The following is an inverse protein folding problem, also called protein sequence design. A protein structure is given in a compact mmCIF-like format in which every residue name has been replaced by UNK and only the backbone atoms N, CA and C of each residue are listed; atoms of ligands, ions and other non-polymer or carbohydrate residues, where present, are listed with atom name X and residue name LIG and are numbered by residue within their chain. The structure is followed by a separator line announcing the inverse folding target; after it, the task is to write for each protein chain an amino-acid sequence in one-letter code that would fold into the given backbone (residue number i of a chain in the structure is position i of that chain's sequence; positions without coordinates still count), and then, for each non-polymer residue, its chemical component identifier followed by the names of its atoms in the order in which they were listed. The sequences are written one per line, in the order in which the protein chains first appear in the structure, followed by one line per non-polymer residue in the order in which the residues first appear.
data_IF_667794120394
#
_entry.id   IF_667794120394
#
_cell.length_a   1.000
_cell.length_b   1.000
_cell.length_c   1.000
_cell.angle_alpha   90.00
_cell.angle_beta   90.00
_cell.angle_gamma   90.00
#
_symmetry.space_group_name_H-M   'P 1'
#
loop_
_entity.id
_entity.type
_entity.pdbx_description
1 polymer ?
#
# COMPACT_ATOMS: atom_id res chain seq x y z
N UNK A 1 -28.07 1.71 13.86
CA UNK A 1 -27.10 2.16 14.87
C UNK A 1 -26.25 3.06 14.04
N UNK A 2 -26.16 4.99 14.41
CA UNK A 2 -25.30 5.52 13.73
C UNK A 2 -23.87 5.15 13.80
N UNK A 3 -23.10 4.80 13.40
CA UNK A 3 -21.36 4.75 13.77
C UNK A 3 -20.66 6.28 13.68
N UNK A 4 -20.59 6.63 15.17
CA UNK A 4 -19.67 7.44 15.52
C UNK A 4 -18.47 7.44 15.27
N UNK A 5 -17.48 7.49 14.73
CA UNK A 5 -16.22 7.44 14.24
C UNK A 5 -15.66 8.57 14.59
N UNK A 6 -15.19 8.68 15.79
CA UNK A 6 -14.62 10.09 16.40
C UNK A 6 -13.40 10.58 15.63
N UNK A 7 -13.79 11.72 15.14
CA UNK A 7 -12.54 12.36 14.87
C UNK A 7 -11.55 12.84 15.79
N UNK A 8 -10.69 12.79 16.50
CA UNK A 8 -10.09 13.32 17.46
C UNK A 8 -9.14 14.50 16.92
N UNK A 9 -10.09 15.77 17.00
CA UNK A 9 -9.57 16.84 16.79
C UNK A 9 -7.98 17.23 15.79
N UNK A 10 -7.96 17.10 14.64
CA UNK A 10 -6.54 16.24 13.88
C UNK A 10 -7.20 16.24 12.21
N UNK A 11 -8.09 16.62 11.73
CA UNK A 11 -8.30 16.51 9.96
C UNK A 11 -7.71 15.45 9.41
N UNK A 12 -7.41 14.85 9.39
CA UNK A 12 -7.43 13.64 8.18
C UNK A 12 -7.82 13.50 7.05
N UNK A 13 -7.38 13.71 5.71
CA UNK A 13 -8.00 14.09 4.30
C UNK A 13 -8.91 12.69 4.71
N UNK A 14 -10.71 13.00 3.85
CA UNK A 14 -11.21 12.08 3.96
C UNK A 14 -11.65 11.99 2.43
N UNK A 15 -11.01 10.76 2.05
CA UNK A 15 -10.68 10.25 0.52
C UNK A 15 -12.20 9.31 0.40
N UNK A 16 -12.67 9.39 -1.03
CA UNK A 16 -13.71 8.59 -1.65
C UNK A 16 -13.25 7.23 -1.43
N UNK A 17 -14.36 6.22 -1.17
CA UNK A 17 -14.23 4.85 -0.96
C UNK A 17 -13.85 4.01 -2.18
N UNK A 18 -14.26 4.99 -3.00
CA UNK A 18 -13.88 4.05 -5.26
C UNK A 18 -12.26 4.41 -5.01
N UNK A 19 -12.12 5.80 -4.67
CA UNK A 19 -10.54 6.28 -4.62
C UNK A 19 -9.66 5.56 -3.65
N UNK A 20 -9.75 5.08 -2.47
CA UNK A 20 -9.27 3.85 -1.73
C UNK A 20 -8.73 2.87 -2.00
N UNK A 21 -10.15 2.56 -2.20
CA UNK A 21 -10.34 0.65 -3.38
C UNK A 21 -9.37 0.39 -4.65
N UNK A 22 -9.37 2.13 -5.55
CA UNK A 22 -8.68 1.98 -6.35
C UNK A 22 -7.37 2.49 -6.41
N UNK A 23 -6.83 3.12 -5.42
CA UNK A 23 -5.38 3.01 -4.68
C UNK A 23 -5.43 1.90 -4.62
N UNK A 24 -5.83 0.86 -3.47
CA UNK A 24 -4.91 -0.34 -2.92
C UNK A 24 -5.19 -1.67 -3.82
N UNK A 25 -5.83 -1.57 -5.11
CA UNK A 25 -5.87 -2.20 -6.34
C UNK A 25 -4.83 -2.23 -6.97
N UNK A 26 -4.65 -1.01 -7.17
CA UNK A 26 -3.54 -0.51 -8.26
C UNK A 26 -2.69 -0.58 -7.76
N UNK A 27 -2.14 -0.27 -6.03
CA UNK A 27 -0.81 -0.89 -5.65
C UNK A 27 -1.17 -2.37 -5.69
N UNK A 28 -1.42 -3.26 -5.63
CA UNK A 28 -2.06 -4.93 -5.64
C UNK A 28 -1.39 -5.31 -6.84
N UNK A 29 -1.82 -4.79 -7.91
CA UNK A 29 -1.64 -5.54 -9.21
C UNK A 29 -0.51 -4.56 -10.24
N UNK A 30 -0.22 -3.61 -9.79
CA UNK A 30 0.33 -2.66 -10.87
C UNK A 30 1.49 -3.06 -10.70
N UNK A 31 2.29 -2.97 -9.32
CA UNK A 31 3.54 -3.78 -8.82
C UNK A 31 4.12 -4.63 -9.39
N UNK A 32 3.21 -6.14 -9.17
CA UNK A 32 3.93 -7.20 -9.71
C UNK A 32 3.76 -7.32 -11.12
N UNK A 33 2.59 -6.71 -11.97
CA UNK A 33 2.56 -6.43 -12.95
C UNK A 33 3.51 -5.65 -13.82
N UNK A 34 4.18 -4.52 -13.21
CA UNK A 34 5.32 -3.63 -13.55
C UNK A 34 6.60 -4.64 -13.55
N UNK A 35 6.88 -5.51 -12.61
CA UNK A 35 7.92 -6.42 -11.93
C UNK A 35 8.04 -7.89 -13.44
N UNK A 36 6.82 -8.34 -13.62
CA UNK A 36 6.78 -9.03 -14.37
C UNK A 36 7.02 -8.91 -15.67
N UNK A 37 6.42 -7.56 -16.17
CA UNK A 37 6.99 -6.98 -17.78
C UNK A 37 8.83 -6.65 -17.72
N UNK A 38 9.34 -6.29 -16.39
CA UNK A 38 10.46 -5.92 -16.72
C UNK A 38 11.35 -7.59 -16.64
N UNK A 39 10.93 -8.10 -16.11
CA UNK A 39 11.50 -9.34 -15.92
C UNK A 39 11.55 -10.21 -17.01
N UNK A 40 10.13 -10.19 -18.40
CA UNK A 40 9.73 -10.84 -19.55
C UNK A 40 10.74 -10.05 -20.20
N UNK A 41 10.98 -8.88 -20.38
CA UNK A 41 10.79 -8.36 -21.62
C UNK A 41 12.38 -7.39 -21.46
N UNK A 42 13.32 -7.87 -22.18
CA UNK A 42 14.59 -7.35 -22.42
C UNK A 42 14.92 -6.34 -23.09
N UNK A 43 13.46 -5.24 -23.51
CA UNK A 43 13.97 -4.15 -24.45
C UNK A 43 13.25 -3.31 -23.94
N UNK A 44 13.77 -1.81 -24.53
CA UNK A 44 13.90 -1.02 -23.75
C UNK A 44 12.56 0.35 -23.56
N UNK A 45 11.23 -0.66 -24.75
CA UNK A 45 10.26 0.17 -24.38
C UNK A 45 9.42 -0.74 -23.88
N UNK A 46 9.17 -1.79 -23.70
CA UNK A 46 8.21 -2.85 -22.44
C UNK A 46 9.18 -2.70 -21.22
N UNK A 47 10.47 -2.17 -21.06
CA UNK A 47 10.99 -1.67 -19.64
C UNK A 47 10.86 -0.64 -19.40
N UNK A 48 10.36 0.56 -19.99
CA UNK A 48 9.85 1.55 -19.46
C UNK A 48 8.63 1.44 -18.95
N UNK A 49 7.78 0.52 -19.96
CA UNK A 49 6.20 0.41 -19.21
C UNK A 49 6.19 -0.26 -17.97
N UNK A 50 6.96 -1.17 -17.79
CA UNK A 50 7.24 -1.90 -16.27
C UNK A 50 7.57 -0.83 -14.78
N UNK A 51 8.74 -0.18 -15.42
CA UNK A 51 9.31 0.75 -14.53
C UNK A 51 7.84 2.01 -14.12
N UNK A 52 7.36 2.41 -15.44
CA UNK A 52 6.21 3.11 -15.03
C UNK A 52 4.83 2.79 -14.41
N UNK A 53 4.28 1.12 -14.02
CA UNK A 53 3.97 0.92 -13.25
C UNK A 53 4.04 0.97 -11.88
N UNK A 54 5.34 0.00 -11.60
CA UNK A 54 5.86 0.42 -10.39
C UNK A 54 6.11 1.20 -9.85
N UNK A 55 6.38 2.30 -10.49
CA UNK A 55 6.25 4.19 -10.32
C UNK A 55 4.60 4.33 -10.14
N UNK A 56 3.77 4.26 -10.60
CA UNK A 56 2.16 4.43 -10.58
C UNK A 56 1.57 3.58 -9.05
N UNK A 57 2.21 2.24 -8.89
CA UNK A 57 2.33 1.43 -7.29
C UNK A 57 2.66 2.48 -6.31
N UNK A 58 3.94 2.45 -6.65
CA UNK A 58 4.58 3.29 -5.55
C UNK A 58 4.08 5.03 -5.02
N UNK A 59 3.28 5.37 -5.95
CA UNK A 59 2.75 6.72 -6.33
C UNK A 59 1.31 6.77 -5.47
N UNK A 60 0.87 5.35 -5.97
CA UNK A 60 -0.86 5.03 -5.46
C UNK A 60 -0.12 4.83 -3.92
N UNK A 61 0.61 4.05 -3.51
CA UNK A 61 0.78 3.72 -1.94
C UNK A 61 1.17 5.18 -1.30
N UNK A 62 2.06 5.85 -1.69
CA UNK A 62 2.25 7.69 -0.90
C UNK A 62 0.81 8.06 -1.28
N UNK A 63 0.18 8.24 -2.24
CA UNK A 63 -1.37 8.30 -2.49
C UNK A 63 -1.83 7.80 -1.07
N UNK A 64 -2.55 6.25 -0.95
CA UNK A 64 -2.87 5.58 0.21
C UNK A 64 -2.25 6.19 1.99
N UNK A 65 -1.06 6.37 1.97
CA UNK A 65 -0.58 6.83 3.21
C UNK A 65 -0.80 7.35 4.20
N UNK A 66 -1.12 9.00 3.65
CA UNK A 66 -2.15 9.71 4.49
C UNK A 66 -3.87 9.49 4.75
N UNK A 67 -4.25 8.49 4.54
CA UNK A 67 -5.55 8.29 4.59
C UNK A 67 -6.17 7.59 5.90
N UNK A 68 -7.58 7.93 6.30
CA UNK A 68 -7.90 7.53 7.74
C UNK A 68 -7.83 6.01 7.57
N UNK A 69 -7.63 5.22 6.60
CA UNK A 69 -7.87 3.60 6.74
C UNK A 69 -6.09 3.12 6.89
N UNK A 70 -5.19 3.99 6.79
CA UNK A 70 -3.94 3.91 7.25
C UNK A 70 -3.60 4.15 8.73
N UNK A 71 -4.20 5.23 9.20
CA UNK A 71 -4.48 5.93 10.56
C UNK A 71 -4.77 4.48 11.47
N UNK A 72 -6.06 4.59 11.40
CA UNK A 72 -6.36 2.74 12.02
C UNK A 72 -5.13 2.04 12.02
N UNK A 73 -4.60 1.88 10.87
CA UNK A 73 -3.97 0.47 10.50
C UNK A 73 -2.65 1.14 11.39
N UNK A 74 -2.03 2.11 11.85
CA UNK A 74 -0.66 2.94 11.66
C UNK A 74 -0.90 3.64 13.87
N UNK A 75 -1.29 4.04 13.88
CA UNK A 75 -1.68 4.89 14.99
C UNK A 75 -1.49 3.91 16.42
N UNK A 76 -1.50 4.85 17.57
CA UNK A 76 -1.20 4.23 18.76
C UNK A 76 -2.45 3.69 19.24
N UNK A 77 -2.75 2.27 19.66
CA UNK A 77 -3.58 1.46 20.70
C UNK A 77 -4.44 2.26 21.61
N UNK A 78 -3.80 3.36 22.44
CA UNK A 78 -4.37 4.19 23.67
C UNK A 78 -5.18 5.41 22.61
N UNK A 79 -5.34 5.53 21.34
CA UNK A 79 -5.44 6.53 20.50
C UNK A 79 -6.73 6.26 20.11
N UNK A 80 -6.91 4.94 19.74
CA UNK A 80 -8.08 4.24 18.72
C UNK A 80 -9.74 3.42 19.70
N UNK A 81 -10.22 4.31 19.34
CA UNK A 81 -11.88 3.46 19.95
C UNK A 81 -11.84 2.39 19.86
N UNK A 82 -12.72 1.62 20.84
CA UNK A 82 -12.90 0.31 20.94
C UNK A 82 -13.48 -0.35 19.28
N UNK A 83 -14.00 0.28 18.84
CA UNK A 83 -14.26 -0.13 17.13
C UNK A 83 -13.22 -0.19 16.34
N UNK A 84 -13.02 0.73 16.29
CA UNK A 84 -11.53 0.77 15.73
C UNK A 84 -10.49 0.29 15.83
N UNK A 85 -10.23 -0.30 17.48
CA UNK A 85 -9.14 -1.56 17.52
C UNK A 85 -9.78 -2.96 17.30
N UNK A 86 -11.02 -3.08 17.24
CA UNK A 86 -11.67 -4.37 16.43
C UNK A 86 -11.31 -4.36 15.44
N UNK A 87 -11.48 -3.32 14.23
CA UNK A 87 -11.60 -3.23 13.11
C UNK A 87 -10.07 -3.31 12.41
N UNK A 88 -8.71 -3.06 13.32
CA UNK A 88 -7.30 -2.93 13.28
C UNK A 88 -6.89 -4.45 13.21
N UNK A 89 -7.72 -5.12 14.36
CA UNK A 89 -7.25 -6.32 15.08
C UNK A 89 -8.31 -7.70 13.34
N UNK A 90 -8.91 -6.95 13.34
CA UNK A 90 -9.42 -8.28 12.37
C UNK A 90 -8.50 -8.11 10.53
N UNK A 91 -8.13 -6.62 10.28
CA UNK A 91 -7.55 -6.22 9.48
C UNK A 91 -5.91 -6.61 9.19
N UNK A 92 -5.11 -6.59 10.43
CA UNK A 92 -3.74 -7.75 10.90
C UNK A 92 -4.12 -9.10 10.63
N UNK A 93 -4.84 -9.43 11.68
CA UNK A 93 -5.32 -10.76 11.25
C UNK A 93 -5.74 -11.87 10.01
N UNK A 94 -6.40 -10.54 8.87
CA UNK A 94 -6.19 -11.49 7.52
C UNK A 94 -5.39 -10.95 6.89
N UNK A 95 -4.94 -9.99 6.93
CA UNK A 95 -3.33 -9.42 6.23
C UNK A 95 -2.32 -10.63 6.56
N UNK A 96 -1.75 -10.67 8.11
CA UNK A 96 -1.34 -11.95 8.53
C UNK A 96 -1.70 -13.63 7.91
N UNK A 97 -2.57 -13.66 8.02
CA UNK A 97 -3.30 -15.05 6.69
C UNK A 97 -3.15 -15.09 5.62
N UNK A 98 -2.84 -13.81 5.04
CA UNK A 98 -2.72 -13.37 3.23
C UNK A 98 -1.51 -13.80 3.15
N UNK A 99 -0.16 -12.88 3.82
CA UNK A 99 0.95 -12.85 3.79
C UNK A 99 1.55 -14.10 4.34
N UNK A 100 1.17 -14.72 5.02
CA UNK A 100 1.96 -16.26 5.29
C UNK A 100 1.51 -17.14 3.97
N UNK A 101 -0.10 -17.54 3.66
CA UNK A 101 -0.06 -18.07 3.19
C UNK A 101 0.36 -18.00 1.32
N UNK A 102 0.83 -16.67 0.83
CA UNK A 102 1.98 -16.17 0.04
C UNK A 102 3.05 -16.39 0.59
N UNK A 103 3.45 -15.98 1.73
CA UNK A 103 5.21 -16.89 2.03
C UNK A 103 4.68 -18.14 1.58
N UNK A 104 4.13 -19.11 2.18
CA UNK A 104 4.09 -20.60 2.43
C UNK A 104 3.51 -20.96 1.08
N UNK A 105 3.10 -20.08 -0.32
CA UNK A 105 2.77 -20.53 -1.66
C UNK A 105 4.46 -20.19 -2.76
N UNK A 106 5.05 -19.13 -2.02
CA UNK A 106 6.30 -19.15 -2.67
C UNK A 106 7.59 -19.81 -2.25
N UNK A 107 7.38 -20.15 -1.14
CA UNK A 107 8.60 -21.21 -0.95
C UNK A 107 8.43 -22.25 -1.27
N UNK A 108 6.55 -22.96 -1.29
CA UNK A 108 6.90 -23.86 -2.32
C UNK A 108 6.93 -24.02 -3.61
N UNK A 109 6.86 -22.92 -4.12
CA UNK A 109 7.27 -22.25 -5.43
C UNK A 109 8.51 -22.70 -5.70
N UNK A 110 9.45 -22.02 -4.69
CA UNK A 110 10.82 -22.02 -4.89
C UNK A 110 11.48 -23.50 -4.29
N UNK A 111 11.24 -24.08 -3.78
CA UNK A 111 11.43 -25.88 -3.49
C UNK A 111 10.77 -26.25 -4.82
N UNK A 112 9.44 -26.74 -5.27
CA UNK A 112 9.61 -27.24 -7.07
C UNK A 112 10.84 -26.57 -7.84
N UNK A 113 10.63 -25.56 -8.01
CA UNK A 113 11.58 -24.79 -8.83
C UNK A 113 13.03 -25.24 -9.10
N UNK A 114 13.36 -25.14 -7.78
CA UNK A 114 14.92 -25.62 -7.51
C UNK A 114 15.09 -27.50 -7.29
N UNK A 115 13.94 -27.87 -7.76
CA UNK A 115 13.94 -29.73 -7.67
C UNK A 115 14.44 -29.69 -9.37
N UNK A 116 15.47 -30.59 -9.74
CA UNK A 116 15.80 -30.86 -10.77
C UNK A 116 14.54 -32.01 -11.98
N UNK A 117 13.63 -31.28 -11.26
CA UNK A 117 12.32 -31.90 -12.17
C UNK A 117 12.14 -31.70 -13.80
N UNK A 118 11.66 -32.20 -14.07
CA UNK A 118 11.62 -31.73 -15.64
C UNK A 118 10.12 -30.84 -15.87
N UNK A 119 10.27 -30.01 -14.88
CA UNK A 119 9.35 -29.05 -14.77
C UNK A 119 10.49 -28.01 -15.09
N UNK A 120 10.33 -27.21 -15.98
CA UNK A 120 11.15 -25.90 -16.37
C UNK A 120 10.77 -24.65 -15.63
N UNK A 121 10.00 -24.64 -14.76
CA UNK A 121 9.88 -23.51 -13.82
C UNK A 121 11.16 -22.35 -13.59
N UNK A 122 10.21 -21.26 -14.01
CA UNK A 122 11.27 -19.86 -13.67
C UNK A 122 11.86 -19.40 -12.13
N UNK A 123 12.83 -19.76 -11.88
CA UNK A 123 13.66 -19.19 -10.61
C UNK A 123 14.51 -17.89 -10.75
N UNK A 124 14.13 -17.22 -9.26
CA UNK A 124 14.99 -15.68 -9.62
C UNK A 124 16.83 -16.34 -9.26
N UNK A 125 17.20 -15.88 -10.30
CA UNK A 125 19.01 -16.21 -10.10
C UNK A 125 19.90 -15.01 -9.85
N UNK A 126 19.25 -13.47 -10.24
CA UNK A 126 19.65 -12.06 -10.10
C UNK A 126 19.48 -11.67 -8.63
N UNK A 127 20.54 -10.42 -8.56
CA UNK A 127 20.13 -9.43 -7.06
C UNK A 127 18.86 -9.22 -7.80
N UNK A 128 18.58 -8.75 -8.98
CA UNK A 128 17.15 -8.05 -9.74
C UNK A 128 16.16 -8.35 -9.35
N UNK A 129 16.03 -9.90 -9.62
CA UNK A 129 14.64 -10.56 -9.23
C UNK A 129 14.13 -10.65 -7.68
N UNK A 130 15.07 -10.97 -7.11
CA UNK A 130 15.14 -11.12 -5.52
C UNK A 130 14.79 -9.32 -4.90
N UNK A 131 15.57 -8.19 -5.06
CA UNK A 131 14.83 -7.10 -5.16
C UNK A 131 12.88 -6.82 -5.36
N UNK A 132 12.88 -7.32 -6.57
CA UNK A 132 11.67 -7.06 -7.48
C UNK A 132 10.54 -7.98 -5.71
N UNK A 133 11.02 -8.81 -5.61
CA UNK A 133 10.55 -9.73 -4.69
C UNK A 133 10.55 -9.34 -3.19
N UNK A 134 11.69 -8.66 -2.82
CA UNK A 134 11.62 -8.31 -1.34
C UNK A 134 10.86 -6.74 -1.69
N UNK A 135 10.66 -5.67 -1.90
CA UNK A 135 10.22 -4.73 -2.19
C UNK A 135 8.72 -4.95 -2.66
N UNK A 136 8.45 -5.97 -3.28
CA UNK A 136 6.75 -6.59 -3.22
C UNK A 136 6.35 -7.40 -2.35
N UNK A 137 7.32 -7.80 -0.98
CA UNK A 137 6.57 -8.34 0.21
C UNK A 137 6.17 -6.77 0.59
N UNK A 138 7.04 -6.23 0.71
CA UNK A 138 7.45 -4.94 2.19
C UNK A 138 5.76 -4.01 1.42
N UNK A 139 5.47 -3.73 0.03
CA UNK A 139 4.65 -3.05 -0.35
C UNK A 139 3.16 -3.79 0.04
N UNK A 140 3.15 -5.29 -0.07
CA UNK A 140 2.16 -5.79 0.31
C UNK A 140 1.65 -5.75 1.52
N UNK A 141 2.94 -5.93 2.51
CA UNK A 141 2.86 -5.74 4.31
C UNK A 141 1.81 -4.25 4.75
N UNK A 142 2.57 -3.56 4.11
CA UNK A 142 2.11 -2.20 4.60
C UNK A 142 0.53 -1.98 3.96
N UNK A 143 0.32 -2.41 2.61
CA UNK A 143 -1.06 -2.30 1.95
C UNK A 143 -2.13 -3.00 2.08
N UNK A 144 -1.79 -4.48 2.91
CA UNK A 144 -3.09 -5.07 2.86
C UNK A 144 -4.01 -5.32 3.78
N UNK A 145 -3.32 -4.46 4.94
CA UNK A 145 -4.28 -4.17 5.92
C UNK A 145 -4.91 -3.05 5.70
N UNK A 146 -4.89 -1.87 4.93
CA UNK A 146 -5.61 -0.71 4.54
C UNK A 146 -6.22 -1.19 3.36
N UNK A 147 -6.17 -1.95 2.23
CA UNK A 147 -7.12 -2.88 1.64
C UNK A 147 -8.26 -3.30 2.18
N UNK A 148 -8.03 -4.04 3.33
CA UNK A 148 -9.18 -5.10 3.91
C UNK A 148 -10.03 -3.68 4.55
N UNK A 149 -9.21 -2.84 5.02
CA UNK A 149 -10.44 -1.91 6.14
C UNK A 149 -10.88 -0.93 4.94
N UNK A 150 -10.23 -0.63 3.60
CA UNK A 150 -11.45 0.14 2.08
C UNK A 150 -12.05 -0.66 1.66
N UNK A 151 -12.10 -2.02 1.75
CA UNK A 151 -13.37 -2.76 1.37
C UNK A 151 -14.47 -3.43 2.19
N UNK A 152 -14.35 -3.34 3.59
CA UNK A 152 -14.72 -4.01 4.75
C UNK A 152 -15.53 -2.69 5.51
N UNK A 153 -15.28 -1.77 5.69
CA UNK A 153 -15.69 -0.55 6.21
C UNK A 153 -17.13 0.07 5.68
N UNK A 154 -18.07 -0.37 6.36
CA UNK A 154 -19.65 -0.27 6.09
C UNK A 154 -20.08 1.19 5.88
N UNK A 155 -20.93 1.43 4.69
CA UNK A 155 -21.01 3.40 4.09
C UNK A 155 -21.10 4.50 5.37
N UNK A 156 -20.70 5.31 4.92
CA UNK A 156 -20.54 6.49 5.84
C UNK A 156 -22.46 6.81 5.70
N UNK A 157 -23.32 6.85 6.50
CA UNK A 157 -25.16 6.75 6.55
C UNK A 157 -24.99 8.55 5.73
N UNK A 158 -25.99 9.18 5.30
CA UNK A 158 -26.30 10.24 4.21
C UNK A 158 -26.26 11.37 5.30
N UNK A 159 -26.49 11.11 6.31
CA UNK A 159 -26.37 12.00 7.90
C UNK A 159 -25.29 12.10 8.28
N UNK A 160 -24.11 11.49 8.38
CA UNK A 160 -22.54 11.38 8.58
C UNK A 160 -22.18 12.59 7.33
N UNK A 161 -23.12 12.58 5.71
CA UNK A 161 -22.29 13.14 5.04
C UNK A 161 -22.96 14.46 5.26
N UNK A 162 -23.88 14.87 5.66
CA UNK A 162 -24.57 15.99 6.10
C UNK A 162 -24.25 16.70 6.86
N UNK A 163 -24.04 16.12 8.37
CA UNK A 163 -23.16 16.59 9.41
C UNK A 163 -21.73 16.92 9.32
N UNK A 164 -21.07 16.30 8.02
CA UNK A 164 -19.48 16.64 7.87
C UNK A 164 -19.67 17.71 7.08
N UNK A 165 -20.30 18.40 5.95
CA UNK A 165 -20.45 19.58 5.34
C UNK A 165 -20.45 20.61 6.21
N UNK A 166 -21.78 20.63 7.19
CA UNK A 166 -21.64 21.51 8.41
C UNK A 166 -20.43 21.72 9.23
N UNK A 167 -19.67 20.81 9.05
CA UNK A 167 -18.37 20.86 10.23
C UNK A 167 -17.08 21.78 9.07
N UNK A 168 -17.07 21.29 7.80
CA UNK A 168 -16.58 21.86 7.27
C UNK A 168 -16.52 23.37 7.19
N UNK A 169 -17.78 24.18 6.84
CA UNK A 169 -18.08 25.74 7.15
C UNK A 169 -17.44 26.36 8.62
N UNK A 170 -17.25 25.57 9.64
CA UNK A 170 -16.14 26.37 10.65
C UNK A 170 -14.67 26.47 9.66
N UNK A 171 -13.76 27.69 10.41
CA UNK A 171 -12.58 28.02 9.86
C UNK A 171 -11.86 26.52 10.22
N UNK A 172 -11.23 26.24 9.44
CA UNK A 172 -10.27 25.35 9.68
C UNK A 172 -8.92 25.46 10.46
N UNK A 173 -8.75 24.93 11.66
CA UNK A 173 -7.45 24.86 12.39
C UNK A 173 -6.52 23.71 11.48
N UNK A 174 -5.63 24.97 10.49
CA UNK A 174 -4.70 24.43 9.40
C UNK A 174 -3.73 23.03 10.16
N UNK A 175 -4.25 21.44 9.68
CA UNK A 175 -3.54 20.57 10.48
C UNK A 175 -1.48 21.29 9.47
N UNK A 176 -1.37 21.18 11.04
CA UNK A 176 0.71 21.13 10.70
C UNK A 176 0.72 20.21 9.56
N UNK A 177 0.80 19.90 8.89
CA UNK A 177 1.53 18.83 7.55
C UNK A 177 2.94 18.91 7.76
N UNK A 178 3.08 18.06 8.27
CA UNK A 178 4.99 17.74 9.00
C UNK A 178 5.30 17.62 7.56
N UNK A 179 5.29 19.11 7.19
CA UNK A 179 6.48 18.81 5.45
C UNK A 179 7.19 18.40 5.31
N UNK A 180 8.17 18.44 6.62
CA UNK A 180 9.26 17.41 6.67
C UNK A 180 9.22 15.98 6.44
N UNK A 181 7.80 15.01 6.34
CA UNK A 181 7.96 13.97 6.11
C UNK A 181 7.51 13.96 4.69
N UNK A 182 7.11 14.60 4.16
CA UNK A 182 7.28 14.68 2.63
C UNK A 182 8.48 14.91 1.74
N UNK A 183 9.35 16.05 2.43
CA UNK A 183 10.76 16.47 2.60
C UNK A 183 11.71 15.21 2.23
N UNK A 184 11.59 14.46 3.74
CA UNK A 184 12.50 12.95 3.82
C UNK A 184 11.67 11.86 2.66
N UNK A 185 10.51 11.97 2.46
CA UNK A 185 10.10 10.92 1.07
C UNK A 185 10.76 11.83 -0.34
N UNK A 186 10.71 12.54 -0.59
CA UNK A 186 11.29 13.33 -1.60
C UNK A 186 12.73 12.99 -1.82
N UNK A 187 13.31 13.36 -0.83
CA UNK A 187 14.98 12.91 -0.52
C UNK A 187 15.06 11.59 -0.87
N UNK A 188 14.06 10.62 -0.08
CA UNK A 188 14.81 9.16 -0.25
C UNK A 188 14.17 8.94 -1.53
N UNK A 189 13.44 9.27 -2.26
CA UNK A 189 13.38 9.12 -4.17
C UNK A 189 14.60 9.42 -4.24
N UNK A 190 14.97 10.84 -4.39
CA UNK A 190 15.95 11.44 -4.82
C UNK A 190 17.47 10.48 -4.78
N UNK A 191 17.22 10.02 -3.91
CA UNK A 191 18.51 9.80 -3.51
C UNK A 191 18.95 8.15 -3.92
N UNK A 192 17.72 7.58 -4.07
CA UNK A 192 17.13 6.28 -4.34
C UNK A 192 17.89 6.18 -5.99
N UNK A 193 16.90 7.19 -6.74
CA UNK A 193 17.08 7.34 -8.34
C UNK A 193 18.88 7.84 -8.67
N UNK A 194 18.98 8.38 -7.79
CA UNK A 194 20.85 8.97 -7.88
C UNK A 194 22.07 8.00 -7.63
N UNK A 195 21.70 7.18 -6.72
CA UNK A 195 22.36 5.88 -6.22
C UNK A 195 22.35 5.10 -7.71
N UNK A 196 20.93 5.07 -8.10
CA UNK A 196 20.36 3.64 -9.38
C UNK A 196 21.14 4.17 -10.23
N UNK A 197 21.44 5.53 -10.73
CA UNK A 197 22.12 5.91 -11.83
C UNK A 197 23.43 6.24 -11.61
N UNK A 198 24.26 6.09 -10.82
CA UNK A 198 25.61 6.40 -10.35
C UNK A 198 25.99 4.46 -10.00
N UNK A 199 25.27 4.02 -9.32
CA UNK A 199 25.26 2.25 -9.50
C UNK A 199 25.38 1.54 -10.71
N UNK A 200 24.44 2.04 -12.10
CA UNK A 200 24.13 1.17 -13.00
C UNK A 200 25.23 1.32 -13.73
N UNK A 201 26.25 0.13 -14.18
CA UNK A 201 27.16 0.62 -15.38
C UNK A 201 26.58 0.47 -16.76
#
# INVERSE_FOLDING_TARGET
MSFYIRMPSGRVPRRSRISLRLASLTVLIAYPAGCLIQLIFDHPGPGVTGLALVLLAVLAFFWLAPSQVQRIAGEQVCQLDDVERDLRRRAYAFSYQVLTGLMAAGIFYLAVANDDTRLTLWAPQTYAHWNAIFWGVLLYSFTLPSAWLAWTLPAPDAEDEAEADRSADEPAEKPRARWWLWGLLASGAAVGFVLARVLAP
#
